data_IF_767617570683
#
_entry.id   IF_767617570683
#
_cell.length_a   1.000
_cell.length_b   1.000
_cell.length_c   1.000
_cell.angle_alpha   90.00
_cell.angle_beta   90.00
_cell.angle_gamma   90.00
#
_symmetry.space_group_name_H-M   'P 1'
#
loop_
_entity.id
_entity.type
_entity.pdbx_description
1 polymer ?
#
# COMPACT_ATOMS: atom_id res chain seq x y z
N UNK A 1 6.52 -19.54 9.62
CA UNK A 1 7.16 -19.53 8.46
C UNK A 1 8.73 -19.07 8.33
N UNK A 2 9.13 -18.10 8.79
CA UNK A 2 10.85 -17.82 8.59
C UNK A 2 11.37 -18.51 8.76
N UNK A 3 11.31 -19.19 10.24
CA UNK A 3 12.30 -20.66 10.71
C UNK A 3 12.55 -21.46 9.60
N UNK A 4 11.38 -21.84 9.24
CA UNK A 4 11.12 -22.63 8.05
C UNK A 4 11.91 -22.20 7.11
N UNK A 5 11.91 -21.17 6.29
CA UNK A 5 12.46 -20.70 5.23
C UNK A 5 13.90 -20.38 5.47
N UNK A 6 14.63 -20.32 6.31
CA UNK A 6 15.57 -19.80 7.41
C UNK A 6 16.25 -21.34 6.92
N UNK A 7 15.81 -22.53 7.69
CA UNK A 7 16.52 -23.39 8.10
C UNK A 7 16.39 -24.41 6.41
N UNK A 8 15.66 -24.16 5.61
CA UNK A 8 15.26 -25.40 3.98
C UNK A 8 15.17 -24.34 3.19
N UNK A 9 15.22 -23.55 3.19
CA UNK A 9 15.26 -22.36 1.87
C UNK A 9 16.55 -21.47 2.21
N UNK A 10 17.20 -21.46 2.27
CA UNK A 10 18.65 -20.55 2.71
C UNK A 10 18.14 -18.82 2.84
N UNK A 11 17.12 -18.48 3.69
CA UNK A 11 16.38 -17.34 3.40
C UNK A 11 17.56 -16.34 4.17
N UNK A 12 18.03 -16.51 4.88
CA UNK A 12 19.37 -15.29 5.80
C UNK A 12 20.57 -15.54 4.60
N UNK A 13 20.82 -16.44 3.57
CA UNK A 13 21.58 -16.15 2.72
C UNK A 13 21.37 -15.53 1.11
N UNK A 14 20.02 -15.09 1.18
CA UNK A 14 19.67 -13.93 0.17
C UNK A 14 20.51 -12.56 0.24
N UNK A 15 20.75 -12.46 -0.67
CA UNK A 15 21.16 -11.15 -1.10
C UNK A 15 20.01 -9.86 -0.81
N UNK A 16 18.70 -9.93 -1.13
CA UNK A 16 17.62 -9.39 -1.18
C UNK A 16 16.71 -10.50 -0.90
N UNK A 17 15.44 -9.92 -0.21
CA UNK A 17 14.35 -10.07 0.04
C UNK A 17 13.56 -9.01 -0.18
N UNK A 18 11.96 -9.18 -0.93
CA UNK A 18 10.98 -8.49 -1.21
C UNK A 18 9.94 -8.63 -0.44
N UNK A 19 9.58 -8.39 0.67
CA UNK A 19 8.14 -8.60 1.33
C UNK A 19 7.17 -7.91 0.73
N UNK A 20 5.70 -8.79 -0.30
CA UNK A 20 4.92 -8.29 -0.69
C UNK A 20 3.20 -8.77 -0.39
N UNK A 21 2.63 -8.29 -0.41
CA UNK A 21 1.01 -9.19 -0.44
C UNK A 21 -0.15 -7.74 -1.06
N UNK A 22 -0.93 -8.32 -1.60
CA UNK A 22 -2.36 -7.70 -2.06
C UNK A 22 -3.72 -7.65 -0.94
N UNK A 23 -4.35 -6.92 -1.15
CA UNK A 23 -5.39 -6.71 -0.06
C UNK A 23 -4.78 -6.55 1.33
N UNK A 24 -5.82 -7.49 2.00
CA UNK A 24 -5.46 -7.70 3.05
C UNK A 24 -3.86 -8.19 3.79
N UNK A 25 -3.24 -8.16 2.45
CA UNK A 25 -1.63 -9.07 2.21
C UNK A 25 -1.17 -8.09 2.17
N UNK A 26 -1.50 -6.50 1.67
CA UNK A 26 -0.86 -5.33 1.10
C UNK A 26 -0.51 -4.80 3.00
N UNK A 27 -1.47 -5.02 3.62
CA UNK A 27 -2.15 -4.53 5.29
C UNK A 27 -0.63 -5.12 5.64
N UNK A 28 -1.18 -6.66 5.64
CA UNK A 28 0.04 -7.25 6.32
C UNK A 28 1.81 -6.92 6.09
N UNK A 29 1.79 -6.70 5.00
CA UNK A 29 3.18 -6.03 4.13
C UNK A 29 3.51 -4.94 5.26
N UNK A 30 2.71 -4.00 5.25
CA UNK A 30 3.12 -2.95 5.94
C UNK A 30 3.17 -3.09 7.38
N UNK A 31 2.41 -4.06 8.33
CA UNK A 31 3.13 -4.75 9.48
C UNK A 31 3.66 -5.27 9.86
N UNK A 32 4.32 -5.89 8.73
CA UNK A 32 5.56 -7.36 9.33
C UNK A 32 6.66 -6.74 8.56
N UNK A 33 6.52 -6.01 7.67
CA UNK A 33 8.02 -6.05 7.01
C UNK A 33 9.54 -4.94 8.17
N UNK A 34 8.88 -4.76 9.08
CA UNK A 34 9.73 -4.21 9.88
C UNK A 34 10.54 -5.40 10.81
N UNK A 35 9.71 -6.22 10.96
CA UNK A 35 9.89 -7.79 11.81
C UNK A 35 10.74 -8.47 11.25
N UNK A 36 10.36 -8.81 9.71
CA UNK A 36 11.70 -9.52 8.66
C UNK A 36 12.76 -9.07 8.33
N UNK A 37 12.63 -7.43 8.60
CA UNK A 37 14.16 -6.56 8.18
C UNK A 37 14.91 -7.00 9.49
N UNK A 38 14.25 -7.00 10.58
CA UNK A 38 14.86 -6.94 11.93
C UNK A 38 15.45 -8.81 11.97
N UNK A 39 14.79 -9.52 11.38
CA UNK A 39 15.14 -11.03 11.60
C UNK A 39 16.20 -11.73 10.80
N UNK A 40 16.14 -10.98 9.62
CA UNK A 40 17.08 -11.25 8.26
C UNK A 40 18.16 -10.00 8.46
N UNK A 41 18.77 -9.61 9.77
CA UNK A 41 20.09 -9.01 9.35
C UNK A 41 21.01 -9.08 8.62
N UNK A 42 21.48 -8.07 7.84
CA UNK A 42 22.48 -8.25 7.11
C UNK A 42 22.03 -8.43 5.32
N UNK A 43 20.72 -8.65 5.35
CA UNK A 43 19.98 -9.11 4.29
C UNK A 43 19.29 -7.69 3.58
N UNK A 44 19.51 -7.57 2.51
CA UNK A 44 18.63 -6.41 1.61
C UNK A 44 17.31 -6.36 1.93
N UNK A 45 16.47 -5.69 2.68
CA UNK A 45 14.66 -6.29 2.71
C UNK A 45 14.22 -5.12 2.00
N UNK A 46 13.61 -5.09 1.80
CA UNK A 46 12.15 -4.12 1.01
C UNK A 46 10.98 -4.40 1.10
N UNK A 47 9.71 -3.32 1.18
CA UNK A 47 8.59 -3.70 1.30
C UNK A 47 7.79 -3.25 0.06
N UNK A 48 6.90 -4.02 -0.28
CA UNK A 48 6.04 -3.77 -1.64
C UNK A 48 4.91 -3.79 -1.67
N UNK A 49 4.25 -3.20 -0.88
CA UNK A 49 2.49 -3.87 -0.48
C UNK A 49 1.53 -3.42 -1.66
N UNK A 50 0.60 -4.04 -1.66
CA UNK A 50 -0.32 -3.78 -2.63
C UNK A 50 -1.78 -4.07 -2.54
N UNK A 51 -2.45 -2.85 -2.91
CA UNK A 51 -3.71 -2.45 -2.74
C UNK A 51 -4.41 -2.63 -0.65
N UNK A 52 -3.21 -2.05 -0.42
CA UNK A 52 -2.98 -1.95 1.12
C UNK A 52 -3.13 -0.57 1.85
N UNK A 53 -3.06 0.30 0.78
CA UNK A 53 -3.09 1.65 1.31
C UNK A 53 -4.56 2.14 1.64
N UNK A 54 -4.97 2.32 2.88
CA UNK A 54 -6.02 1.95 3.42
C UNK A 54 -6.40 4.23 3.10
N UNK A 55 -7.07 5.14 3.37
CA UNK A 55 -7.42 5.98 3.19
C UNK A 55 -8.50 5.53 4.73
N UNK A 56 -8.42 5.26 5.40
CA UNK A 56 -9.85 5.05 6.39
C UNK A 56 -10.22 6.18 7.34
N UNK A 57 -11.32 6.83 7.27
CA UNK A 57 -11.98 8.40 8.06
C UNK A 57 -12.47 7.09 9.29
N UNK A 58 -12.15 7.87 10.54
CA UNK A 58 -12.51 7.60 11.88
C UNK A 58 -14.08 7.10 12.38
N UNK A 59 -15.19 7.60 11.84
CA UNK A 59 -16.49 6.99 11.73
C UNK A 59 -16.71 5.84 10.55
N UNK A 60 -16.24 5.35 9.73
CA UNK A 60 -16.37 4.77 8.67
C UNK A 60 -16.56 3.41 9.57
N UNK A 61 -17.06 2.02 9.07
CA UNK A 61 -17.52 0.80 9.20
C UNK A 61 -15.82 0.40 9.26
N UNK A 62 -15.27 0.49 8.72
CA UNK A 62 -13.73 0.05 8.26
C UNK A 62 -13.08 0.21 9.68
N UNK A 63 -13.11 1.65 9.95
CA UNK A 63 -12.49 1.83 11.27
C UNK A 63 -13.03 1.17 12.70
N UNK A 64 -14.08 0.99 12.61
CA UNK A 64 -14.53 0.34 13.52
C UNK A 64 -14.39 -1.42 13.42
N UNK A 65 -14.28 -1.91 12.38
CA UNK A 65 -13.57 -3.20 11.92
C UNK A 65 -11.58 -2.92 12.23
N UNK A 66 -11.24 -2.39 11.80
CA UNK A 66 -10.11 -2.05 12.44
C UNK A 66 -9.44 -2.28 13.53
N UNK A 67 -10.52 -1.39 14.08
CA UNK A 67 -10.11 -1.32 15.48
C UNK A 67 -10.46 -2.30 16.72
N UNK A 68 -11.31 -3.07 16.23
CA UNK A 68 -11.96 -4.76 16.63
C UNK A 68 -10.80 -5.44 16.44
N UNK A 69 -10.26 -5.55 15.17
CA UNK A 69 -9.02 -6.51 15.19
C UNK A 69 -7.97 -6.50 15.41
N UNK A 70 -7.33 -5.04 15.85
CA UNK A 70 -6.50 -4.14 16.71
C UNK A 70 -6.60 -5.22 17.83
N UNK A 71 -7.50 -5.01 18.93
CA UNK A 71 -7.94 -4.77 19.73
C UNK A 71 -8.34 -6.81 20.49
N UNK A 72 -8.68 -7.22 19.29
CA UNK A 72 -8.68 -8.95 19.33
C UNK A 72 -7.96 -9.87 18.90
N UNK A 73 -7.05 -9.19 18.08
CA UNK A 73 -5.59 -9.91 17.72
C UNK A 73 -4.35 -9.05 18.17
N UNK A 74 -3.51 -10.47 18.44
CA UNK A 74 -2.03 -9.91 19.51
C UNK A 74 -1.49 -9.47 18.51
N UNK A 75 -1.60 -8.17 18.05
CA UNK A 75 -0.38 -8.15 16.77
C UNK A 75 0.47 -6.81 16.88
N UNK A 76 0.56 -7.09 18.38
CA UNK A 76 1.73 -5.92 18.99
C UNK A 76 2.85 -6.18 19.44
N UNK A 77 3.08 -7.82 18.50
CA UNK A 77 4.62 -8.20 17.48
C UNK A 77 4.85 -8.25 16.49
N UNK A 78 4.24 -7.96 15.52
CA UNK A 78 4.38 -7.16 14.21
C UNK A 78 5.73 -6.89 13.82
N UNK A 79 6.07 -5.52 14.72
CA UNK A 79 6.97 -4.65 14.63
C UNK A 79 6.59 -3.32 15.90
N UNK A 80 7.74 -2.80 15.45
CA UNK A 80 8.49 -1.45 17.16
C UNK A 80 7.19 -0.82 16.65
N UNK A 81 7.25 -0.18 15.81
CA UNK A 81 6.01 1.03 15.92
C UNK A 81 4.70 0.82 15.66
N UNK A 82 4.20 -0.62 15.42
CA UNK A 82 2.59 -0.58 15.83
C UNK A 82 2.91 -1.44 17.46
N UNK A 83 3.39 -1.79 18.11
CA UNK A 83 3.92 -1.91 19.63
C UNK A 83 3.24 -0.31 19.97
N UNK A 84 4.47 0.42 19.39
CA UNK A 84 4.26 2.03 19.74
C UNK A 84 3.02 2.44 19.61
N UNK A 85 2.49 2.49 17.89
CA UNK A 85 1.04 2.65 18.26
C UNK A 85 0.00 2.71 19.05
N UNK A 86 0.06 1.06 19.40
CA UNK A 86 -0.88 0.14 20.06
C UNK A 86 -0.71 0.88 22.01
N UNK A 87 0.77 0.85 21.99
CA UNK A 87 0.35 1.23 23.63
C UNK A 87 0.17 3.10 24.01
N UNK A 88 0.53 3.58 22.77
CA UNK A 88 -0.10 5.02 23.15
C UNK A 88 -1.14 5.85 22.62
N UNK A 89 -2.32 4.84 21.99
CA UNK A 89 -3.65 5.15 21.44
C UNK A 89 -4.59 4.71 22.09
N UNK A 90 -5.50 5.26 22.43
CA UNK A 90 -6.74 5.31 23.30
C UNK A 90 -7.46 4.27 22.49
N UNK A 91 -8.22 3.43 23.15
CA UNK A 91 -8.96 2.31 22.31
C UNK A 91 -9.75 2.72 21.65
N UNK A 92 -10.24 3.18 21.05
CA UNK A 92 -11.36 3.85 20.40
C UNK A 92 -10.94 4.78 19.70
N UNK A 93 -9.25 4.42 19.24
CA UNK A 93 -8.45 5.35 17.77
C UNK A 93 -7.14 3.84 17.64
N UNK A 94 -7.46 2.76 18.34
CA UNK A 94 -6.64 1.83 17.43
C UNK A 94 -6.65 1.63 16.23
N UNK A 95 -7.63 1.88 15.57
CA UNK A 95 -7.44 1.50 13.73
C UNK A 95 -6.81 2.55 13.34
N UNK A 96 -6.49 3.39 13.70
CA UNK A 96 -5.24 4.26 13.25
C UNK A 96 -3.90 3.58 12.92
N UNK A 97 -3.51 2.36 13.90
CA UNK A 97 -2.13 1.83 14.25
C UNK A 97 -2.29 0.92 12.96
N UNK A 98 -3.41 0.22 12.13
CA UNK A 98 -3.32 -0.45 10.89
C UNK A 98 -3.92 0.37 9.77
N UNK A 99 -4.11 1.82 9.87
CA UNK A 99 -3.91 2.33 8.49
C UNK A 99 -2.94 2.52 7.46
N UNK A 100 -2.91 2.31 6.34
CA UNK A 100 -1.64 2.87 5.69
C UNK A 100 -0.85 3.67 5.66
N UNK A 101 -1.53 5.01 6.17
CA UNK A 101 -0.86 6.74 6.46
C UNK A 101 -0.34 6.72 7.42
N UNK A 102 -0.70 5.67 8.84
CA UNK A 102 0.05 5.47 10.00
C UNK A 102 1.49 4.54 9.81
N UNK A 103 1.25 3.58 9.31
CA UNK A 103 2.02 2.38 9.30
C UNK A 103 2.79 2.90 7.97
N UNK A 104 2.94 3.63 6.86
CA UNK A 104 3.64 4.11 5.96
C UNK A 104 4.52 5.11 6.58
N UNK A 105 3.91 6.03 7.68
CA UNK A 105 5.22 7.12 8.35
C UNK A 105 5.58 6.86 9.20
N UNK A 106 5.91 5.51 9.73
CA UNK A 106 6.84 4.89 10.68
C UNK A 106 7.59 3.86 10.56
N UNK A 107 7.54 3.64 8.62
CA UNK A 107 8.66 2.59 7.87
C UNK A 107 9.76 3.25 8.03
N UNK A 108 11.07 2.89 8.41
CA UNK A 108 12.01 3.38 7.73
C UNK A 108 13.41 2.86 6.71
N UNK A 109 12.21 1.44 6.03
CA UNK A 109 13.41 1.19 5.22
C UNK A 109 12.67 1.20 3.79
N UNK A 110 12.79 1.05 2.64
CA UNK A 110 12.63 1.02 1.82
C UNK A 110 11.25 0.51 1.01
N UNK A 111 10.35 1.08 0.85
CA UNK A 111 8.74 0.86 0.58
C UNK A 111 8.60 1.24 -0.76
N UNK A 112 7.67 0.43 -1.64
CA UNK A 112 7.34 0.62 -3.29
C UNK A 112 5.53 0.66 -2.77
N UNK A 113 4.94 1.27 -2.53
CA UNK A 113 3.24 1.66 -2.50
C UNK A 113 2.75 1.25 -4.09
N UNK A 114 2.32 -0.05 -4.14
CA UNK A 114 1.37 0.08 -5.63
C UNK A 114 -0.52 0.39 -4.73
N UNK A 115 -1.28 1.20 -5.60
CA UNK A 115 -2.81 1.11 -4.88
C UNK A 115 -2.85 2.50 -5.84
N UNK A 116 -3.87 1.72 -6.43
CA UNK A 116 -5.06 2.53 -7.44
C UNK A 116 -5.45 3.49 -6.37
N UNK A 117 -5.98 4.86 -7.22
CA UNK A 117 -6.96 5.64 -6.66
C UNK A 117 -7.91 5.67 -7.14
N UNK A 118 -8.78 4.62 -7.48
CA UNK A 118 -9.68 4.37 -7.41
C UNK A 118 -10.09 3.30 -7.09
N UNK A 119 -9.26 2.48 -6.15
CA UNK A 119 -9.56 0.96 -5.82
C UNK A 119 -11.42 0.73 -5.35
N UNK A 120 -11.20 -0.39 -6.08
CA UNK A 120 -12.45 -0.89 -5.87
C UNK A 120 -13.27 -1.34 -4.77
N UNK A 121 -12.25 -1.94 -3.92
CA UNK A 121 -12.57 -2.37 -2.47
C UNK A 121 -12.77 -0.99 -2.07
N UNK A 122 -12.29 -0.07 -1.74
CA UNK A 122 -11.97 1.73 -1.22
C UNK A 122 -13.41 1.90 -1.48
N UNK A 123 -13.99 1.96 -3.11
CA UNK A 123 -14.87 2.99 -3.52
C UNK A 123 -16.24 1.81 -2.75
N UNK A 124 -16.38 0.72 -2.84
CA UNK A 124 -17.29 -0.03 -2.49
C UNK A 124 -17.24 0.31 -0.19
N UNK A 125 -16.28 0.38 0.06
CA UNK A 125 -16.67 -0.04 1.74
C UNK A 125 -15.97 1.05 2.21
N UNK A 126 -15.55 2.04 1.86
CA UNK A 126 -14.59 3.16 2.35
C UNK A 126 -15.47 4.21 2.13
N UNK A 127 -15.81 4.15 0.38
CA UNK A 127 -16.83 5.53 -0.33
C UNK A 127 -17.79 5.40 -0.22
N UNK A 128 -18.27 4.14 0.10
CA UNK A 128 -19.69 3.95 0.31
C UNK A 128 -20.30 4.45 -1.36
N UNK A 129 -19.52 3.71 -2.73
CA UNK A 129 -20.35 3.76 -3.57
C UNK A 129 -20.91 2.51 -3.84
N UNK A 130 -21.69 2.28 -4.65
CA UNK A 130 -22.72 1.07 -4.90
C UNK A 130 -21.89 0.67 -6.27
N UNK A 131 -22.19 -1.13 -6.43
CA UNK A 131 -21.47 -1.56 -7.21
C UNK A 131 -21.67 -1.02 -8.74
N UNK A 132 -22.75 -0.58 -9.07
CA UNK A 132 -22.91 0.12 -10.32
C UNK A 132 -21.99 1.16 -10.74
N UNK A 133 -21.55 1.92 -9.39
CA UNK A 133 -20.26 2.72 -10.08
C UNK A 133 -19.44 2.21 -10.19
N UNK A 134 -19.13 0.85 -10.05
CA UNK A 134 -18.03 -0.03 -10.77
C UNK A 134 -18.18 -0.28 -12.08
N UNK A 135 -19.22 -0.89 -12.17
CA UNK A 135 -19.99 -1.56 -13.81
C UNK A 135 -20.06 -0.74 -14.28
N UNK A 136 -20.78 0.51 -13.90
CA UNK A 136 -20.98 1.85 -15.21
C UNK A 136 -20.33 3.02 -14.36
N UNK A 137 -19.16 3.43 -14.25
CA UNK A 137 -18.31 4.42 -13.86
C UNK A 137 -18.99 6.12 -14.19
N UNK A 138 -19.58 5.85 -15.57
CA UNK A 138 -20.80 6.89 -15.92
C UNK A 138 -21.37 7.82 -15.18
N UNK A 139 -22.14 7.11 -14.60
CA UNK A 139 -23.28 7.25 -13.80
C UNK A 139 -22.98 7.65 -12.70
N UNK A 140 -21.91 7.69 -11.92
CA UNK A 140 -21.20 8.47 -10.76
C UNK A 140 -19.95 8.83 -10.99
N UNK A 141 -19.72 9.66 -12.33
CA UNK A 141 -18.21 10.64 -12.13
C UNK A 141 -18.11 11.05 -11.25
N UNK A 142 -18.90 12.01 -10.99
CA UNK A 142 -18.76 13.18 -9.32
C UNK A 142 -18.39 12.47 -8.52
N UNK A 143 -18.93 11.31 -8.31
CA UNK A 143 -18.16 11.02 -6.41
C UNK A 143 -16.83 10.08 -6.89
N UNK A 144 -16.93 9.63 -7.80
CA UNK A 144 -15.86 9.14 -8.44
C UNK A 144 -14.50 10.13 -8.24
N UNK A 145 -14.22 11.24 -8.89
CA UNK A 145 -13.67 12.71 -8.82
C UNK A 145 -13.42 12.64 -7.42
N UNK A 146 -14.52 12.62 -6.75
CA UNK A 146 -14.70 13.63 -5.33
C UNK A 146 -13.79 12.53 -4.29
N UNK A 147 -13.81 11.30 -4.53
CA UNK A 147 -12.80 10.12 -3.98
C UNK A 147 -11.31 9.84 -4.55
N UNK A 148 -11.22 10.34 -5.43
CA UNK A 148 -10.37 11.02 -6.24
C UNK A 148 -9.29 11.69 -5.62
N UNK A 149 -9.93 12.74 -5.64
CA UNK A 149 -9.20 13.86 -4.93
C UNK A 149 -9.04 13.79 -3.34
N UNK A 150 -10.10 13.24 -2.72
CA UNK A 150 -9.91 12.50 -1.17
C UNK A 150 -8.47 12.01 -0.80
N UNK A 151 -8.95 10.56 -1.79
CA UNK A 151 -7.44 9.35 -2.07
C UNK A 151 -6.07 10.37 -2.56
N UNK A 152 -5.91 11.47 -3.46
CA UNK A 152 -5.11 11.96 -3.73
C UNK A 152 -4.38 12.92 -2.31
N UNK A 153 -5.02 13.62 -1.78
CA UNK A 153 -4.95 14.33 -0.86
C UNK A 153 -4.11 13.67 0.58
N UNK A 154 -4.96 11.86 0.78
CA UNK A 154 -5.01 11.62 1.72
C UNK A 154 -3.13 10.74 1.49
N UNK A 155 -2.78 10.37 0.14
CA UNK A 155 -1.80 9.83 0.20
C UNK A 155 -0.64 11.17 0.09
N UNK A 156 -0.95 12.12 -0.41
CA UNK A 156 0.51 13.45 -0.53
C UNK A 156 0.42 13.67 0.59
N UNK A 157 -0.47 13.89 1.90
CA UNK A 157 -0.40 13.87 2.73
C UNK A 157 0.82 13.14 4.06
N UNK A 158 0.18 11.44 3.46
CA UNK A 158 0.86 10.77 3.80
C UNK A 158 2.59 10.88 3.21
N UNK A 159 2.60 10.99 2.18
CA UNK A 159 3.78 10.75 1.57
C UNK A 159 4.85 12.16 2.13
N UNK A 160 4.03 13.41 2.47
CA UNK A 160 4.65 14.30 3.44
C UNK A 160 5.21 13.72 4.50
N UNK A 161 4.53 13.01 5.14
CA UNK A 161 4.81 12.54 6.84
C UNK A 161 6.44 11.90 6.70
N UNK A 162 6.53 10.98 5.26
CA UNK A 162 8.14 9.71 5.68
C UNK A 162 8.72 10.65 4.38
N UNK A 163 10.50 11.36 5.40
CA UNK A 163 11.30 11.50 4.63
C UNK A 163 11.73 11.17 3.63
N UNK A 164 11.72 9.26 4.01
CA UNK A 164 12.48 8.78 2.48
C UNK A 164 11.32 8.57 1.26
N UNK A 165 10.55 9.68 1.11
CA UNK A 165 9.44 10.04 -0.20
C UNK A 165 10.03 10.88 -0.92
N UNK A 166 10.95 11.64 -0.22
CA UNK A 166 11.66 12.62 -0.89
C UNK A 166 13.06 12.17 -1.16
N UNK A 167 13.83 11.67 -0.19
CA UNK A 167 15.43 11.65 -0.35
C UNK A 167 15.67 9.95 -1.04
N UNK A 168 14.67 9.89 -2.12
CA UNK A 168 14.62 8.95 -3.10
C UNK A 168 14.64 7.38 -2.73
N UNK A 169 14.56 7.37 -1.33
CA UNK A 169 14.39 5.30 -0.73
C UNK A 169 13.00 5.14 -0.99
N UNK A 170 12.16 5.53 -1.02
CA UNK A 170 10.66 5.23 -1.34
C UNK A 170 10.18 5.30 -2.59
N UNK A 171 9.20 4.63 -3.36
CA UNK A 171 8.68 4.79 -4.48
C UNK A 171 7.19 4.46 -4.49
N UNK A 172 6.50 4.10 -5.42
CA UNK A 172 5.57 3.83 -6.08
C UNK A 172 4.89 3.98 -7.34
N UNK A 173 3.95 3.16 -7.61
CA UNK A 173 2.94 2.95 -8.41
C UNK A 173 1.41 3.15 -8.13
N UNK A 174 1.14 4.22 -8.99
CA UNK A 174 -0.28 4.73 -8.30
C UNK A 174 -1.38 5.65 -9.44
N UNK A 175 -1.92 4.19 -10.46
CA UNK A 175 -3.04 4.42 -11.44
C UNK A 175 -4.39 5.06 -10.71
N UNK A 176 -4.88 5.86 -11.32
CA UNK A 176 -6.64 6.42 -11.74
C UNK A 176 -7.50 5.02 -11.97
N UNK A 177 -7.28 3.92 -11.92
CA UNK A 177 -8.00 3.11 -12.69
C UNK A 177 -9.05 2.01 -11.84
N UNK A 178 -9.96 1.89 -11.79
CA UNK A 178 -11.22 1.13 -11.26
C UNK A 178 -11.07 -0.40 -11.08
N UNK A 179 -10.38 -0.93 -10.27
CA UNK A 179 -9.65 -2.34 -9.87
C UNK A 179 -8.79 -2.26 -8.45
N UNK A 180 -8.65 -3.68 -8.26
CA UNK A 180 -8.45 -3.89 -6.82
C UNK A 180 -6.99 -4.57 -7.24
N UNK A 181 -6.17 -4.99 -6.28
CA UNK A 181 -4.69 -5.40 -6.91
C UNK A 181 -3.87 -5.06 -7.96
N UNK A 182 -2.58 -5.38 -8.15
CA UNK A 182 -1.89 -5.32 -9.40
C UNK A 182 -0.49 -5.95 -9.46
N UNK A 183 -0.44 -6.22 -8.36
CA UNK A 183 1.51 -7.31 -8.60
C UNK A 183 0.87 -8.83 -8.58
N UNK A 184 0.23 -9.11 -8.20
CA UNK A 184 -0.67 -10.94 -9.01
C UNK A 184 -1.78 -10.84 -9.99
N UNK A 185 -2.18 -8.86 -10.88
CA UNK A 185 -2.82 -9.43 -11.79
C UNK A 185 -1.62 -8.92 -12.84
N UNK A 186 -1.32 -10.25 -13.77
CA UNK A 186 -0.15 -10.19 -14.87
C UNK A 186 -0.37 -9.06 -15.99
N UNK A 187 -1.76 -8.60 -16.18
CA UNK A 187 -2.14 -7.81 -17.43
C UNK A 187 -1.58 -6.73 -16.13
N UNK A 188 -2.21 -6.22 -15.34
CA UNK A 188 -1.78 -5.03 -14.63
C UNK A 188 -0.13 -4.36 -14.43
N UNK A 189 0.35 -5.66 -14.33
CA UNK A 189 1.88 -6.16 -13.62
C UNK A 189 2.77 -5.45 -15.05
N UNK A 190 2.31 -6.07 -16.30
CA UNK A 190 3.17 -5.87 -17.21
C UNK A 190 2.57 -5.20 -18.29
N UNK A 191 1.18 -4.98 -18.73
CA UNK A 191 0.64 -4.09 -19.75
C UNK A 191 0.23 -2.42 -19.42
N UNK A 192 -0.88 -2.59 -18.06
CA UNK A 192 -0.82 -1.19 -17.38
C UNK A 192 0.08 -0.23 -17.10
N UNK A 193 -0.23 0.56 -17.35
CA UNK A 193 1.07 2.23 -17.82
C UNK A 193 0.29 3.33 -17.59
N UNK A 194 1.08 4.12 -16.62
CA UNK A 194 1.46 5.38 -16.55
C UNK A 194 2.24 6.11 -16.90
N UNK A 195 2.11 7.43 -17.86
CA UNK A 195 3.01 7.89 -18.69
C UNK A 195 4.20 6.94 -19.59
N UNK A 196 3.70 5.94 -20.12
CA UNK A 196 4.40 4.70 -20.76
C UNK A 196 5.01 4.27 -20.38
N UNK A 197 4.82 4.02 -18.91
CA UNK A 197 5.57 2.83 -17.64
C UNK A 197 4.53 2.48 -17.08
N UNK A 198 5.05 0.33 -17.10
CA UNK A 198 4.33 -0.46 -16.22
C UNK A 198 4.52 -0.14 -14.84
N UNK A 199 4.04 -0.92 -14.37
CA UNK A 199 3.98 -1.26 -13.00
C UNK A 199 5.39 -1.92 -12.88
N UNK A 200 5.62 -3.16 -13.60
CA UNK A 200 6.78 -3.81 -13.76
C UNK A 200 8.04 -2.95 -13.59
N UNK A 201 8.22 -1.96 -14.60
CA UNK A 201 8.76 -1.47 -15.17
C UNK A 201 9.34 -0.17 -13.84
N UNK A 202 8.24 0.11 -13.61
CA UNK A 202 8.41 1.48 -12.48
C UNK A 202 9.40 0.76 -11.06
N UNK A 203 8.73 -0.46 -10.24
CA UNK A 203 9.34 -0.98 -9.79
C UNK A 203 10.53 -1.79 -9.74
N UNK A 204 11.09 -2.07 -10.89
CA UNK A 204 12.06 -2.42 -11.74
C UNK A 204 13.19 -1.39 -11.24
N UNK A 205 12.85 -0.19 -11.99
CA UNK A 205 13.98 1.33 -11.88
C UNK A 205 13.97 1.69 -10.01
N UNK A 206 12.78 1.63 -9.80
CA UNK A 206 12.74 2.23 -8.12
C UNK A 206 14.10 0.89 -7.57
N UNK A 207 13.74 -0.71 -7.74
CA UNK A 207 14.19 -1.35 -7.07
C UNK A 207 15.81 -1.84 -7.15
N UNK A 208 16.31 -1.30 -8.13
CA UNK A 208 17.88 -1.54 -8.46
C UNK A 208 18.30 -0.31 -8.78
N UNK A 209 17.26 0.92 -8.26
CA UNK A 209 18.08 2.34 -8.19
C UNK A 209 18.22 2.83 -9.65
N UNK A 210 18.04 2.38 -10.71
CA UNK A 210 18.96 2.85 -12.15
C UNK A 210 18.11 4.03 -12.77
N UNK A 211 17.09 4.93 -11.98
CA UNK A 211 16.50 6.13 -12.42
C UNK A 211 15.62 6.46 -13.50
N UNK A 212 15.54 5.30 -14.50
CA UNK A 212 15.11 4.88 -15.85
C UNK A 212 13.40 5.52 -16.07
N UNK A 213 12.50 5.28 -14.24
CA UNK A 213 11.30 5.38 -14.82
C UNK A 213 11.59 6.55 -13.28
N UNK A 214 10.34 7.70 -13.04
CA UNK A 214 10.29 8.22 -11.87
C UNK A 214 9.89 7.44 -10.83
N UNK A 215 10.36 7.50 -9.37
CA UNK A 215 9.71 6.66 -8.61
C UNK A 215 8.57 6.87 -7.87
N UNK A 216 8.14 7.60 -8.28
CA UNK A 216 6.69 8.13 -8.02
C UNK A 216 6.06 8.09 -9.18
N UNK A 217 5.30 6.89 -9.67
CA UNK A 217 4.42 6.85 -10.86
C UNK A 217 2.89 7.18 -10.41
N UNK A 218 2.78 8.31 -10.19
CA UNK A 218 1.44 8.84 -9.85
C UNK A 218 0.58 9.58 -11.39
N UNK A 219 -0.73 8.89 -11.72
CA UNK A 219 -1.30 8.94 -12.56
C UNK A 219 -2.20 9.84 -13.25
N UNK A 220 -2.61 10.37 -13.88
CA UNK A 220 -3.62 11.38 -14.22
C UNK A 220 -4.86 11.38 -13.67
N UNK A 221 -6.48 12.18 -13.40
CA UNK A 221 -7.55 12.21 -13.08
C UNK A 221 -7.88 11.12 -13.76
N UNK A 222 -8.76 10.26 -13.50
CA UNK A 222 -9.73 9.45 -13.83
C UNK A 222 -10.75 10.42 -15.37
N UNK A 223 -11.24 9.73 -15.86
CA UNK A 223 -10.89 8.71 -16.99
C UNK A 223 -9.43 8.78 -17.83
N UNK A 224 -8.85 9.99 -17.76
CA UNK A 224 -7.80 10.17 -18.42
C UNK A 224 -6.73 9.12 -18.85
N UNK A 225 -6.44 8.37 -18.39
CA UNK A 225 -5.65 7.26 -18.05
C UNK A 225 -6.10 5.71 -19.28
N UNK A 226 -5.89 5.73 -20.79
CA UNK A 226 -6.30 5.08 -21.62
C UNK A 226 -5.88 3.72 -21.35
N UNK A 227 -5.11 3.30 -20.65
CA UNK A 227 -4.34 2.16 -20.39
C UNK A 227 -5.45 1.21 -18.73
N UNK A 228 -6.21 2.21 -18.63
CA UNK A 228 -7.13 1.24 -17.40
C UNK A 228 -8.08 0.75 -18.17
N UNK A 229 -8.59 -0.52 -17.52
CA UNK A 229 -9.86 -1.70 -18.66
C UNK A 229 -10.55 -1.56 -17.87
#
# INVERSE_FOLDING_TARGET
>A
MLDWLTKHARLKKASEVVVSGGSAGGIATFLHSGFIADYLQGVRVVSAPDAGFLPVDQNSAVAKSLNWLVENMNISGTSDYLKECISKSPKNKLWQCMSGTYLYSKMKMPTFISNSALDSWQLTNIAGLGKECIKTPSKCMSKLTDWQKHFMNVLNNTLGSNPNSYNGINGGYNPSCIQHEQLQNGHVYSKQEIKGHTLRDTFGSWFHNDKKVPRWNIDVPYPNNPSCK
#
